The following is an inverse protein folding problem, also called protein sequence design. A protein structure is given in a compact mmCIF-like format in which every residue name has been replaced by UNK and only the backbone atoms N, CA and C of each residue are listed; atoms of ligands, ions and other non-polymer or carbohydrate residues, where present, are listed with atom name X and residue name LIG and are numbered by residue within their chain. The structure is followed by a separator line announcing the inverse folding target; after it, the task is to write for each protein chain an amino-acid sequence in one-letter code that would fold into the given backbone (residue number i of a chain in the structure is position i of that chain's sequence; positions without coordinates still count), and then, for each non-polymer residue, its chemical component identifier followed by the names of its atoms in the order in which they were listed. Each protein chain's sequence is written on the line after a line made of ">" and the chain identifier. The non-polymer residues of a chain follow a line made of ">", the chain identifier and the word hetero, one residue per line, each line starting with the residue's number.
data_IF_939985188638
#
_entry.id   IF_939985188638
#
_cell.length_a   1.000
_cell.length_b   1.000
_cell.length_c   1.000
_cell.angle_alpha   90.00
_cell.angle_beta   90.00
_cell.angle_gamma   90.00
#
_symmetry.space_group_name_H-M   'P 1'
#
loop_
_entity.id
_entity.type
_entity.pdbx_description
1 polymer ?
#
# COMPACT_ATOMS: atom_id res chain seq x y z
N UNK A 1 45.81 -2.90 59.50
CA UNK A 1 45.22 -3.36 58.58
C UNK A 1 46.59 -2.62 57.79
N UNK A 2 47.67 -1.78 58.07
CA UNK A 2 48.95 -1.57 57.37
C UNK A 2 50.24 -2.53 57.35
N UNK A 3 49.54 -3.47 58.75
CA UNK A 3 50.82 -4.37 58.78
C UNK A 3 50.67 -6.28 58.26
N UNK A 4 49.82 -5.96 56.79
CA UNK A 4 49.70 -7.42 56.35
C UNK A 4 50.15 -6.81 55.21
N UNK A 5 50.93 -7.07 54.94
CA UNK A 5 51.59 -7.17 52.73
C UNK A 5 50.56 -7.86 51.46
N UNK A 6 49.58 -8.99 52.06
CA UNK A 6 48.64 -9.48 51.64
C UNK A 6 47.49 -8.72 51.00
N UNK A 7 47.14 -7.80 51.91
CA UNK A 7 45.72 -6.71 52.22
C UNK A 7 46.70 -5.88 51.55
N UNK A 8 47.24 -5.14 51.48
CA UNK A 8 48.11 -3.71 50.77
C UNK A 8 48.42 -4.21 49.46
N UNK A 9 48.84 -5.40 48.97
CA UNK A 9 49.01 -6.13 47.59
C UNK A 9 47.64 -5.86 47.01
N UNK A 10 46.74 -6.98 47.48
CA UNK A 10 45.41 -7.12 47.04
C UNK A 10 44.47 -5.71 46.99
N UNK A 11 44.81 -4.40 47.87
CA UNK A 11 44.66 -2.96 47.51
C UNK A 11 44.84 -2.57 45.78
N UNK A 12 46.72 -2.48 45.74
CA UNK A 12 47.11 -2.59 45.12
C UNK A 12 46.67 -2.72 43.36
N UNK A 13 46.58 -3.84 43.42
CA UNK A 13 46.04 -4.69 42.43
C UNK A 13 44.21 -4.33 42.21
N UNK A 14 43.92 -4.34 42.94
CA UNK A 14 42.71 -3.52 42.41
C UNK A 14 42.55 -1.99 42.22
N UNK A 15 43.54 -1.31 42.62
CA UNK A 15 43.53 0.34 41.97
C UNK A 15 43.69 0.00 40.44
N UNK A 16 44.95 -0.87 40.27
CA UNK A 16 46.24 -0.79 38.93
C UNK A 16 44.57 -1.63 38.01
N UNK A 17 43.44 -2.25 38.70
CA UNK A 17 42.60 -2.67 37.51
C UNK A 17 41.85 -1.63 37.49
N UNK A 18 41.17 -1.11 38.42
CA UNK A 18 40.71 0.25 38.04
C UNK A 18 41.23 1.31 37.34
N UNK A 19 42.24 1.48 37.19
CA UNK A 19 42.98 2.51 36.32
C UNK A 19 42.71 1.89 34.81
N UNK A 20 43.31 0.46 34.96
CA UNK A 20 43.77 0.24 33.45
C UNK A 20 41.91 0.01 32.94
N UNK A 21 41.04 -0.21 33.92
CA UNK A 21 39.42 -0.26 33.26
C UNK A 21 39.26 1.20 32.77
N UNK A 22 39.41 2.26 33.37
CA UNK A 22 39.55 3.69 33.44
C UNK A 22 39.98 3.91 32.29
N UNK A 23 41.22 3.92 32.17
CA UNK A 23 42.25 4.11 30.52
C UNK A 23 41.30 3.01 29.48
N UNK A 24 40.91 2.29 29.21
CA UNK A 24 40.09 1.02 28.33
C UNK A 24 39.16 2.04 28.11
N UNK A 25 37.98 2.40 28.95
CA UNK A 25 37.17 3.47 28.76
C UNK A 25 37.41 4.46 28.24
N UNK A 26 38.30 5.37 28.39
CA UNK A 26 38.13 6.79 28.22
C UNK A 26 39.09 6.82 26.64
N UNK A 27 39.96 5.46 26.31
CA UNK A 27 40.52 5.06 24.83
C UNK A 27 39.24 4.74 24.35
N UNK A 28 38.29 4.07 24.43
CA UNK A 28 36.92 3.59 23.60
C UNK A 28 35.97 4.88 23.14
N UNK A 29 35.46 6.05 24.66
CA UNK A 29 34.89 6.58 24.31
C UNK A 29 35.88 7.40 23.71
N UNK A 30 37.00 8.01 23.24
CA UNK A 30 37.36 9.12 22.47
C UNK A 30 37.47 8.16 21.13
N UNK A 31 37.55 6.95 20.88
CA UNK A 31 37.25 6.39 19.45
C UNK A 31 36.11 6.21 19.00
N UNK A 32 35.10 5.65 19.54
CA UNK A 32 33.62 6.20 19.14
C UNK A 32 33.61 7.38 18.82
N UNK A 33 34.00 8.79 19.69
CA UNK A 33 33.39 10.03 19.68
C UNK A 33 34.51 10.88 18.54
N UNK A 34 35.86 9.85 18.19
CA UNK A 34 36.28 10.78 17.16
C UNK A 34 35.97 10.81 15.73
N UNK A 35 36.20 12.45 15.47
CA UNK A 35 36.35 13.32 14.31
C UNK A 35 37.33 12.30 13.27
N UNK A 36 37.91 10.75 13.64
CA UNK A 36 38.99 10.78 12.25
C UNK A 36 38.09 9.84 11.70
N UNK A 37 37.18 8.79 12.02
CA UNK A 37 36.19 7.87 11.23
C UNK A 37 34.90 8.33 11.11
N UNK A 38 34.96 9.74 9.58
CA UNK A 38 33.77 10.07 10.00
C UNK A 38 32.62 9.37 9.07
N UNK A 39 31.36 9.70 8.72
CA UNK A 39 30.89 8.85 8.14
C UNK A 39 30.98 9.87 6.44
N UNK A 40 31.60 8.73 5.60
CA UNK A 40 31.72 9.19 4.70
C UNK A 40 31.08 9.00 3.15
N UNK A 41 30.08 7.97 2.93
CA UNK A 41 29.35 7.43 2.02
C UNK A 41 27.89 6.65 2.73
N UNK A 42 27.27 7.30 2.42
CA UNK A 42 25.69 6.85 2.18
C UNK A 42 26.10 5.73 0.82
N UNK A 43 25.86 4.14 0.98
CA UNK A 43 25.51 3.33 -0.40
C UNK A 43 24.29 2.83 -0.57
N UNK A 44 23.29 3.41 -1.12
CA UNK A 44 22.68 3.23 -1.23
C UNK A 44 22.18 2.00 -2.14
N UNK A 45 21.40 0.93 -2.18
CA UNK A 45 20.84 -0.59 -2.55
C UNK A 45 19.42 -0.69 -3.08
N UNK A 46 18.89 -0.63 -4.36
CA UNK A 46 17.49 -1.07 -4.42
C UNK A 46 17.51 -0.70 -6.15
N UNK A 47 16.74 -0.95 -6.91
CA UNK A 47 16.46 -0.27 -8.04
C UNK A 47 14.97 0.76 -8.05
N UNK A 48 15.54 1.84 -7.80
CA UNK A 48 15.02 3.39 -7.84
C UNK A 48 14.35 3.78 -9.31
N UNK A 49 12.95 3.20 -9.03
CA UNK A 49 12.25 4.02 -10.60
C UNK A 49 11.57 5.49 -9.99
N UNK A 50 10.57 5.90 -9.03
CA UNK A 50 10.00 6.83 -8.09
C UNK A 50 10.94 7.66 -7.36
N UNK A 51 12.02 7.23 -6.64
CA UNK A 51 12.28 8.30 -5.47
C UNK A 51 13.43 8.60 -6.45
N UNK A 52 13.60 9.72 -6.02
CA UNK A 52 14.43 10.88 -7.25
C UNK A 52 15.77 10.72 -6.67
N UNK A 53 17.13 11.51 -6.99
CA UNK A 53 18.52 11.34 -6.18
C UNK A 53 18.61 12.78 -4.98
N UNK A 54 17.70 13.64 -5.50
CA UNK A 54 17.54 14.77 -4.55
C UNK A 54 16.53 14.90 -3.26
N UNK A 55 15.29 13.44 -3.39
CA UNK A 55 14.81 13.56 -2.62
C UNK A 55 15.60 12.63 -1.42
N UNK A 56 16.68 11.38 -2.12
CA UNK A 56 17.69 10.73 -1.22
C UNK A 56 18.46 12.12 -0.05
N UNK A 57 19.22 12.66 -1.72
CA UNK A 57 20.24 13.42 -0.70
C UNK A 57 19.55 14.33 0.39
N UNK A 58 18.21 15.14 0.58
CA UNK A 58 17.92 15.78 1.31
C UNK A 58 17.66 14.80 2.62
N UNK A 59 17.12 13.47 2.53
CA UNK A 59 16.57 12.72 3.23
C UNK A 59 17.66 12.18 4.01
N UNK A 60 19.18 12.16 3.70
CA UNK A 60 20.57 11.56 3.85
C UNK A 60 20.91 13.16 4.68
N UNK A 61 20.93 13.95 4.06
CA UNK A 61 21.33 15.00 5.23
C UNK A 61 20.79 15.15 6.21
N UNK A 62 19.47 14.74 6.54
CA UNK A 62 18.43 15.46 7.83
C UNK A 62 18.99 14.21 8.42
N UNK A 63 19.58 12.94 8.34
CA UNK A 63 19.70 11.71 9.25
C UNK A 63 20.55 11.47 9.49
N UNK A 64 21.74 11.38 8.89
CA UNK A 64 22.92 11.18 8.92
C UNK A 64 23.94 12.43 9.56
N UNK A 65 23.60 12.52 10.68
CA UNK A 65 24.53 13.31 11.19
C UNK A 65 25.26 12.44 12.31
N UNK A 66 26.81 13.00 12.58
CA UNK A 66 27.82 12.26 13.71
C UNK A 66 28.49 11.50 12.67
N UNK A 67 29.49 10.47 13.11
CA UNK A 67 30.42 9.79 12.99
C UNK A 67 30.37 8.01 12.78
N UNK A 68 30.44 7.39 12.23
CA UNK A 68 30.39 6.12 11.63
C UNK A 68 29.74 5.10 12.63
N UNK A 69 30.60 5.54 14.32
CA UNK A 69 29.93 4.80 15.23
C UNK A 69 28.65 5.51 15.87
N UNK A 70 28.94 6.60 15.51
CA UNK A 70 27.45 7.79 16.54
C UNK A 70 26.35 8.19 15.72
N UNK A 71 26.27 7.47 14.36
CA UNK A 71 25.16 7.89 13.31
C UNK A 71 23.83 6.66 14.13
N UNK A 72 22.41 7.28 14.05
CA UNK A 72 21.65 7.07 14.39
C UNK A 72 20.58 6.07 13.43
N UNK A 73 21.11 4.85 13.10
CA UNK A 73 20.74 4.09 12.33
C UNK A 73 19.13 4.13 12.34
N UNK A 74 18.29 4.44 13.33
CA UNK A 74 16.75 4.33 13.19
C UNK A 74 16.23 5.88 12.72
N UNK A 75 16.91 6.58 13.28
CA UNK A 75 16.95 8.38 12.33
C UNK A 75 16.73 7.76 11.07
N UNK A 76 18.20 7.13 10.54
CA UNK A 76 18.19 7.10 9.18
C UNK A 76 17.22 6.69 8.24
N UNK A 77 16.69 5.63 9.25
CA UNK A 77 15.66 4.69 8.69
C UNK A 77 14.45 5.30 8.29
N UNK A 78 13.94 5.93 9.22
CA UNK A 78 12.36 6.84 9.44
C UNK A 78 12.73 8.08 8.55
N UNK A 79 14.01 8.43 8.30
CA UNK A 79 13.92 9.68 7.17
C UNK A 79 13.70 9.09 5.92
N UNK A 80 14.22 7.65 5.74
CA UNK A 80 13.95 7.44 4.09
C UNK A 80 12.75 6.85 3.87
N UNK A 81 12.04 5.94 5.29
CA UNK A 81 10.34 5.58 4.94
C UNK A 81 9.50 6.90 5.14
N UNK A 82 9.80 8.17 5.44
CA UNK A 82 9.35 8.97 4.94
C UNK A 82 8.89 9.49 3.84
N UNK A 83 9.69 8.80 2.64
CA UNK A 83 9.09 9.22 1.25
C UNK A 83 8.38 8.69 0.60
N UNK A 84 7.13 8.80 0.12
CA UNK A 84 6.07 8.80 -0.39
C UNK A 84 6.31 6.78 -0.92
N UNK A 85 7.07 7.11 -1.55
CA UNK A 85 7.11 5.76 -2.60
C UNK A 85 7.81 4.78 -2.34
N UNK A 86 8.69 4.83 -0.83
CA UNK A 86 9.30 4.14 -0.17
C UNK A 86 8.31 3.24 0.75
N UNK A 87 8.61 1.65 0.61
CA UNK A 87 7.70 0.83 1.00
C UNK A 87 8.53 0.02 2.48
N UNK A 88 9.70 0.59 2.48
CA UNK A 88 10.54 -0.59 3.56
C UNK A 88 12.58 0.01 3.22
N UNK A 89 12.69 0.51 4.18
CA UNK A 89 14.30 1.00 4.04
C UNK A 89 14.59 -0.32 5.12
N UNK A 90 16.30 -0.90 5.02
CA UNK A 90 17.37 -1.73 5.65
C UNK A 90 18.00 -1.05 5.61
N UNK A 91 18.62 -0.67 6.85
CA UNK A 91 19.82 0.31 7.29
C UNK A 91 20.56 -0.72 8.17
N UNK A 92 21.92 -0.75 7.61
CA UNK A 92 23.19 -1.32 7.63
C UNK A 92 24.79 -0.65 7.84
N UNK A 93 25.03 -0.63 9.33
CA UNK A 93 26.22 -0.64 8.92
C UNK A 93 27.75 -1.62 8.13
N UNK A 94 28.02 -0.52 6.99
CA UNK A 94 29.49 -1.50 6.54
C UNK A 94 30.77 -0.59 6.66
N UNK A 95 31.66 -1.93 7.69
CA UNK A 95 32.76 -1.04 7.95
C UNK A 95 33.78 -0.71 6.73
N UNK A 96 34.68 -0.26 6.71
CA UNK A 96 35.56 0.76 7.94
C UNK A 96 33.92 2.09 7.80
N UNK A 97 33.28 2.63 7.16
CA UNK A 97 33.15 4.11 6.90
C UNK A 97 31.60 4.60 6.04
N UNK A 98 31.40 3.27 5.86
CA UNK A 98 30.07 3.66 5.12
C UNK A 98 28.71 2.93 6.21
N UNK A 99 27.71 3.39 6.00
CA UNK A 99 26.27 3.45 6.04
C UNK A 99 25.62 2.83 4.73
N UNK A 100 25.38 1.61 4.81
CA UNK A 100 24.12 1.11 2.98
C UNK A 100 22.88 1.01 3.30
N UNK A 101 21.79 1.17 3.09
CA UNK A 101 20.58 1.80 2.76
C UNK A 101 19.82 1.25 1.89
N UNK A 102 19.43 -0.06 1.95
CA UNK A 102 19.03 -0.50 0.89
C UNK A 102 16.97 -0.31 1.23
N UNK A 103 16.54 0.28 -0.16
CA UNK A 103 15.48 1.02 -0.26
C UNK A 103 14.66 -0.11 -1.66
N UNK A 104 13.23 -0.99 -0.81
CA UNK A 104 12.18 -1.22 -1.48
C UNK A 104 11.33 -0.21 -1.54
N UNK A 105 11.17 -0.16 -2.94
CA UNK A 105 10.04 0.97 -3.68
C UNK A 105 8.50 -0.41 -3.63
N UNK A 106 7.57 0.86 -3.39
CA UNK A 106 5.78 0.31 -3.76
C UNK A 106 6.02 0.30 -4.79
N UNK A 107 5.46 -0.94 -5.28
CA UNK A 107 4.74 -1.10 -6.77
C UNK A 107 3.14 -1.07 -6.68
N UNK A 108 2.76 0.36 -7.20
CA UNK A 108 1.75 0.27 -7.53
C UNK A 108 0.49 -0.51 -8.36
N UNK A 109 -0.39 -1.40 -7.65
CA UNK A 109 -1.20 -2.07 -8.41
C UNK A 109 -2.91 -1.49 -8.57
N UNK A 110 -3.05 -0.61 -7.83
CA UNK A 110 -4.66 -0.13 -8.51
C UNK A 110 -4.29 1.80 -7.95
N UNK A 111 -5.62 2.21 -8.32
CA UNK A 111 -5.42 4.02 -7.66
C UNK A 111 -6.68 3.45 -6.70
N UNK A 112 -6.19 4.37 -5.43
CA UNK A 112 -7.50 4.12 -4.21
C UNK A 112 -8.70 5.06 -4.15
N UNK A 113 -9.73 4.82 -4.34
CA UNK A 113 -10.57 5.56 -3.91
C UNK A 113 -11.93 6.30 -5.16
N UNK A 114 -12.84 6.61 -4.43
CA UNK A 114 -13.68 6.79 -5.72
C UNK A 114 -13.27 8.32 -5.92
N UNK A 115 -12.78 9.14 -5.53
CA UNK A 115 -12.05 10.38 -5.89
C UNK A 115 -10.69 10.34 -7.06
N UNK A 116 -11.05 10.57 -8.20
CA UNK A 116 -10.27 10.15 -9.27
C UNK A 116 -9.22 11.26 -8.80
N UNK A 117 -9.23 12.32 -8.54
CA UNK A 117 -8.25 13.52 -7.82
C UNK A 117 -7.17 13.29 -6.92
N UNK A 118 -7.87 12.05 -5.92
CA UNK A 118 -6.48 11.61 -4.59
C UNK A 118 -5.90 11.31 -5.45
N UNK A 119 -4.51 11.21 -4.83
CA UNK A 119 -3.04 10.74 -5.22
C UNK A 119 -3.03 9.73 -4.42
N UNK A 120 -3.87 8.36 -4.25
CA UNK A 120 -3.45 7.78 -3.74
C UNK A 120 -3.82 5.91 -4.01
N UNK A 121 -2.80 5.45 -3.64
CA UNK A 121 -2.76 4.06 -5.01
C UNK A 121 -2.53 3.40 -3.59
N UNK A 122 -2.73 1.89 -3.79
CA UNK A 122 -2.27 0.41 -3.38
C UNK A 122 -1.52 -0.03 -3.57
N UNK A 123 -0.75 -0.80 -3.14
CA UNK A 123 0.97 -1.51 -4.05
C UNK A 123 0.43 -3.01 -3.64
N UNK A 124 0.97 -3.94 -4.20
CA UNK A 124 0.79 -5.39 -4.33
C UNK A 124 0.80 -5.85 -3.46
N UNK A 125 1.01 -5.43 -2.35
CA UNK A 125 0.99 -5.86 -0.51
C UNK A 125 -0.33 -5.24 0.17
N UNK A 126 -1.01 -4.50 -0.95
CA UNK A 126 -2.78 -4.21 0.10
C UNK A 126 -2.29 -2.68 0.55
N UNK A 127 -1.11 -2.60 0.80
CA UNK A 127 -1.52 -1.00 1.55
C UNK A 127 -0.95 0.08 0.70
N UNK A 128 -1.71 0.93 1.12
CA UNK A 128 -2.08 1.94 0.29
C UNK A 128 -1.11 3.55 1.09
N UNK A 129 -0.80 4.54 0.10
CA UNK A 129 0.26 5.34 0.20
C UNK A 129 -0.22 6.49 -0.71
N UNK A 130 0.75 7.60 -0.41
CA UNK A 130 0.32 8.61 -1.67
C UNK A 130 1.83 8.58 -2.53
N UNK A 131 0.92 8.67 -3.85
CA UNK A 131 1.88 8.31 -4.74
C UNK A 131 1.46 9.27 -6.27
N UNK A 132 2.07 9.98 -6.39
CA UNK A 132 1.84 10.56 -7.57
C UNK A 132 2.37 9.65 -9.26
N UNK A 133 1.22 8.97 -9.53
CA UNK A 133 1.10 8.64 -11.21
C UNK A 133 1.15 9.04 -12.50
N UNK A 134 1.94 9.40 -12.87
CA UNK A 134 1.35 10.07 -14.15
C UNK A 134 0.43 9.52 -15.03
N UNK A 135 -0.99 10.18 -15.25
CA UNK A 135 -2.37 9.67 -16.49
C UNK A 135 -2.11 8.66 -17.03
N UNK A 136 -0.66 8.49 -18.05
CA UNK A 136 -0.25 7.38 -19.41
C UNK A 136 -0.50 5.75 -18.07
N UNK A 137 0.00 6.01 -17.14
CA UNK A 137 -0.28 4.57 -16.22
C UNK A 137 -1.46 4.14 -16.18
N UNK A 138 -2.30 2.94 -17.03
CA UNK A 138 -3.30 2.55 -16.99
C UNK A 138 -3.55 1.71 -15.70
N UNK A 139 -3.39 2.18 -14.37
CA UNK A 139 -4.06 1.04 -13.46
C UNK A 139 -5.75 0.87 -13.42
N UNK A 140 -5.55 -0.30 -12.63
CA UNK A 140 -7.37 -0.21 -12.53
C UNK A 140 -7.89 0.22 -11.07
N UNK A 141 -8.62 0.75 -10.86
CA UNK A 141 -9.40 1.20 -9.72
C UNK A 141 -9.93 0.66 -8.63
N UNK A 142 -9.78 1.20 -7.50
CA UNK A 142 -9.62 0.20 -6.43
C UNK A 142 -10.85 1.46 -5.43
N UNK A 143 -12.09 1.03 -4.99
CA UNK A 143 -12.66 1.67 -3.83
C UNK A 143 -13.35 0.89 -2.84
N UNK A 144 -13.37 0.69 -1.56
CA UNK A 144 -13.94 0.24 0.01
C UNK A 144 -13.85 1.38 0.69
N UNK A 145 -14.46 0.75 2.14
CA UNK A 145 -14.36 0.71 3.18
C UNK A 145 -12.84 1.10 3.94
N UNK A 146 -12.58 1.68 5.24
CA UNK A 146 -11.24 2.02 5.51
C UNK A 146 -11.08 0.37 5.53
N UNK A 147 -9.27 0.15 5.45
CA UNK A 147 -9.06 -1.28 5.64
C UNK A 147 -9.18 -1.90 4.72
N UNK A 148 -9.91 -2.12 3.79
CA UNK A 148 -10.15 -2.98 2.70
C UNK A 148 -9.65 -3.26 1.78
N UNK A 149 -8.24 -2.06 1.59
CA UNK A 149 -7.22 -2.24 0.07
C UNK A 149 -6.62 -3.73 0.14
N UNK A 150 -6.17 -4.53 1.02
CA UNK A 150 -5.67 -5.57 1.67
C UNK A 150 -6.28 -6.63 0.73
N UNK A 151 -7.98 -6.80 1.50
CA UNK A 151 -9.01 -7.91 0.79
C UNK A 151 -8.69 -7.34 -0.77
N UNK A 152 -9.29 -6.00 -0.93
CA UNK A 152 -9.48 -6.15 -2.65
C UNK A 152 -8.09 -6.18 -3.70
N UNK A 153 -7.32 -6.16 -2.91
CA UNK A 153 -5.84 -6.34 -3.53
C UNK A 153 -5.78 -8.18 -3.60
N UNK A 154 -6.01 -8.70 -2.48
CA UNK A 154 -5.97 -10.29 -2.56
C UNK A 154 -6.64 -10.64 -3.92
N UNK A 155 -8.21 -10.15 -3.66
CA UNK A 155 -9.06 -11.04 -4.40
C UNK A 155 -8.93 -10.31 -5.84
N UNK A 156 -8.57 -9.48 -6.09
CA UNK A 156 -7.86 -8.78 -7.66
C UNK A 156 -7.48 -9.88 -8.66
N UNK A 157 -6.37 -10.26 -8.13
CA UNK A 157 -6.01 -11.28 -8.78
C UNK A 157 -6.51 -12.44 -8.89
N UNK A 158 -7.49 -13.27 -8.26
CA UNK A 158 -8.24 -14.24 -8.28
C UNK A 158 -9.55 -13.79 -9.21
N UNK A 159 -10.17 -12.62 -9.40
CA UNK A 159 -11.00 -12.06 -10.65
C UNK A 159 -10.30 -11.96 -12.12
N UNK A 160 -9.01 -11.11 -12.17
CA UNK A 160 -8.22 -11.35 -13.27
C UNK A 160 -8.13 -12.72 -13.80
N UNK A 161 -8.07 -13.65 -12.85
CA UNK A 161 -7.63 -15.13 -13.58
C UNK A 161 -8.81 -15.48 -13.56
N UNK A 162 -9.97 -15.24 -13.31
CA UNK A 162 -11.56 -15.95 -13.24
C UNK A 162 -11.93 -15.20 -14.73
N UNK A 163 -11.51 -14.07 -15.30
CA UNK A 163 -11.84 -13.75 -16.31
C UNK A 163 -11.02 -13.29 -17.21
N UNK A 164 -10.01 -13.96 -17.51
CA UNK A 164 -8.62 -14.06 -18.23
C UNK A 164 -9.45 -14.98 -19.72
N UNK A 165 -10.09 -15.96 -19.17
CA UNK A 165 -10.67 -16.75 -20.21
C UNK A 165 -11.67 -15.87 -21.47
N UNK A 166 -12.08 -14.82 -21.20
CA UNK A 166 -12.70 -14.00 -22.11
C UNK A 166 -12.44 -12.87 -22.95
N UNK A 167 -11.00 -12.79 -22.33
CA UNK A 167 -10.30 -11.70 -22.48
C UNK A 167 -10.51 -10.62 -22.27
N UNK A 168 -11.33 -10.51 -21.01
CA UNK A 168 -11.50 -9.36 -20.58
C UNK A 168 -11.17 -8.77 -18.96
N UNK A 169 -10.98 -7.60 -18.72
CA UNK A 169 -10.38 -7.36 -17.52
C UNK A 169 -10.78 -6.39 -16.38
N UNK A 170 -10.59 -6.48 -15.52
CA UNK A 170 -11.64 -5.95 -14.60
C UNK A 170 -10.39 -4.52 -14.13
N UNK A 171 -11.36 -3.39 -14.67
CA UNK A 171 -10.53 -1.74 -14.76
C UNK A 171 -11.37 -1.22 -13.34
N UNK A 172 -12.29 -1.56 -12.60
CA UNK A 172 -12.58 -1.04 -11.65
C UNK A 172 -13.40 -2.29 -10.58
N UNK A 173 -12.47 -2.22 -9.39
CA UNK A 173 -13.83 -3.33 -8.17
C UNK A 173 -13.71 -2.33 -7.09
N UNK A 174 -14.83 -2.46 -6.82
CA UNK A 174 -15.81 -1.75 -5.70
C UNK A 174 -16.48 -2.72 -4.56
N UNK A 175 -15.87 -2.48 -3.42
CA UNK A 175 -16.56 -3.29 -1.91
C UNK A 175 -17.22 -2.25 -1.51
N UNK A 176 -18.77 -1.82 -1.28
CA UNK A 176 -19.69 -1.61 -0.48
C UNK A 176 -19.19 -1.18 1.00
N UNK A 177 -19.74 -0.20 1.67
CA UNK A 177 -19.85 -0.04 2.96
C UNK A 177 -20.34 -1.83 3.62
N UNK A 178 -21.14 -2.15 3.06
CA UNK A 178 -21.89 -3.42 3.35
C UNK A 178 -21.15 -4.82 2.94
N UNK A 179 -20.24 -4.80 2.35
CA UNK A 179 -18.87 -5.61 1.87
C UNK A 179 -19.61 -6.03 0.67
N UNK A 180 -20.46 -5.61 -0.37
CA UNK A 180 -20.89 -6.43 -1.53
C UNK A 180 -19.93 -5.73 -2.17
N UNK A 181 -19.23 -6.92 -3.55
CA UNK A 181 -18.03 -6.37 -4.39
C UNK A 181 -19.50 -6.37 -6.00
N UNK A 182 -18.94 -5.76 -6.45
CA UNK A 182 -19.03 -5.10 -8.00
C UNK A 182 -17.59 -4.85 -8.91
N UNK A 183 -17.66 -5.56 -10.12
CA UNK A 183 -16.13 -5.01 -10.75
C UNK A 183 -16.77 -4.24 -12.32
N UNK A 184 -16.23 -3.13 -12.69
CA UNK A 184 -16.70 -3.04 -14.36
C UNK A 184 -15.41 -3.50 -14.75
N UNK A 185 -15.65 -3.89 -16.17
CA UNK A 185 -14.72 -4.73 -17.19
C UNK A 185 -14.07 -3.83 -18.00
N UNK A 186 -13.34 -3.93 -18.76
CA UNK A 186 -12.37 -3.59 -19.73
C UNK A 186 -13.78 -2.84 -20.83
N UNK A 187 -14.52 -3.75 -21.48
CA UNK A 187 -15.42 -3.51 -22.22
C UNK A 187 -16.66 -2.73 -21.83
N UNK A 188 -16.75 -2.13 -20.52
CA UNK A 188 -17.49 -1.10 -19.65
C UNK A 188 -18.75 -1.68 -18.74
N UNK A 189 -19.06 -3.46 -19.08
CA UNK A 189 -19.46 -4.07 -18.57
C UNK A 189 -19.53 -4.13 -17.32
N UNK A 190 -20.98 -3.70 -16.25
CA UNK A 190 -20.50 -3.79 -15.09
C UNK A 190 -21.34 -5.51 -14.17
N UNK A 191 -20.25 -6.14 -13.39
CA UNK A 191 -20.94 -7.44 -12.92
C UNK A 191 -20.94 -6.97 -11.16
N UNK A 192 -22.43 -7.26 -10.74
CA UNK A 192 -22.51 -7.15 -9.65
C UNK A 192 -22.35 -8.46 -8.84
N UNK A 193 -21.60 -8.54 -8.14
CA UNK A 193 -20.88 -10.24 -7.10
C UNK A 193 -21.74 -10.34 -5.82
N UNK A 194 -22.40 -9.26 -5.17
CA UNK A 194 -22.93 -9.13 -3.87
C UNK A 194 -21.93 -9.28 -2.71
N UNK A 195 -22.31 -9.77 -1.38
CA UNK A 195 -21.65 -10.28 -0.51
C UNK A 195 -20.65 -11.79 -1.05
N UNK A 196 -19.69 -11.69 -0.38
CA UNK A 196 -18.74 -12.72 -0.30
C UNK A 196 -18.99 -13.53 0.65
N UNK A 197 -19.98 -14.89 0.50
CA UNK A 197 -20.89 -15.67 1.54
C UNK A 197 -19.69 -17.44 1.96
N UNK A 198 -19.54 -17.83 2.81
CA UNK A 198 -19.35 -19.15 2.88
C UNK A 198 -19.73 -20.17 1.83
N UNK A 199 -21.48 -19.99 1.82
CA UNK A 199 -22.29 -21.26 0.88
C UNK A 199 -22.22 -20.85 -0.99
N UNK A 200 -21.92 -19.27 -0.98
CA UNK A 200 -21.90 -18.70 -2.07
C UNK A 200 -21.13 -17.92 -2.45
N UNK A 201 -19.47 -18.28 -2.67
CA UNK A 201 -18.56 -17.71 -2.81
C UNK A 201 -18.75 -17.09 -4.26
N UNK A 202 -18.01 -15.48 -4.02
CA UNK A 202 -17.80 -14.26 -5.43
C UNK A 202 -17.65 -14.91 -6.52
N UNK A 203 -16.39 -15.75 -6.15
CA UNK A 203 -15.24 -16.37 -7.28
C UNK A 203 -16.30 -17.30 -7.82
N UNK A 204 -16.51 -18.25 -7.01
CA UNK A 204 -18.21 -19.17 -7.88
C UNK A 204 -18.79 -18.75 -8.76
N UNK A 205 -19.28 -17.49 -8.23
CA UNK A 205 -20.17 -16.66 -8.95
C UNK A 205 -20.05 -16.22 -10.31
N UNK A 206 -19.40 -15.89 -10.39
CA UNK A 206 -18.01 -15.30 -10.89
C UNK A 206 -17.83 -16.16 -11.82
N UNK A 207 -16.77 -17.04 -11.76
CA UNK A 207 -16.80 -18.36 -12.25
C UNK A 207 -18.16 -19.15 -13.43
N UNK A 208 -18.89 -18.94 -12.90
CA UNK A 208 -20.66 -19.30 -13.52
C UNK A 208 -21.28 -18.62 -14.86
N UNK A 209 -20.64 -17.34 -14.20
CA UNK A 209 -20.90 -16.50 -15.64
C UNK A 209 -20.04 -16.11 -16.73
N UNK A 210 -18.62 -16.61 -16.29
CA UNK A 210 -17.55 -17.01 -17.40
C UNK A 210 -18.33 -18.12 -18.67
N UNK A 211 -18.57 -19.26 -17.57
CA UNK A 211 -18.75 -20.25 -18.05
C UNK A 211 -19.93 -20.14 -19.00
N UNK A 212 -20.97 -19.60 -18.34
CA UNK A 212 -21.75 -19.03 -19.34
C UNK A 212 -21.98 -18.14 -20.34
N UNK A 213 -21.41 -17.10 -20.63
CA UNK A 213 -20.73 -15.98 -21.33
C UNK A 213 -20.21 -16.22 -22.87
N UNK A 214 -19.74 -17.46 -23.01
CA UNK A 214 -19.46 -17.47 -23.86
C UNK A 214 -20.63 -18.55 -24.94
N UNK A 215 -21.01 -18.69 -24.47
CA UNK A 215 -22.50 -19.58 -25.65
C UNK A 215 -23.53 -19.07 -25.28
N UNK A 216 -23.61 -18.02 -24.55
CA UNK A 216 -24.89 -16.89 -24.38
C UNK A 216 -25.38 -15.43 -24.59
N UNK A 217 -23.93 -14.83 -24.31
CA UNK A 217 -23.86 -13.33 -24.53
C UNK A 217 -22.57 -12.97 -25.32
N UNK A 218 -21.61 -13.99 -25.66
CA UNK A 218 -20.52 -13.71 -26.16
C UNK A 218 -21.26 -13.22 -27.77
N UNK A 219 -22.12 -13.81 -28.58
CA UNK A 219 -22.85 -13.68 -29.81
C UNK A 219 -23.88 -12.88 -29.55
N UNK A 220 -24.14 -12.46 -28.82
CA UNK A 220 -25.45 -11.16 -28.79
C UNK A 220 -24.34 -9.99 -29.52
N UNK A 221 -24.76 -9.67 -30.41
CA UNK A 221 -24.28 -8.15 -31.25
C UNK A 221 -24.98 -7.04 -30.05
N UNK A 222 -24.89 -6.72 -29.17
CA UNK A 222 -25.62 -6.16 -27.98
C UNK A 222 -25.06 -5.27 -27.31
N UNK A 223 -24.23 -4.48 -26.86
CA UNK A 223 -23.68 -4.24 -25.55
C UNK A 223 -24.40 -4.38 -24.16
N UNK A 224 -23.93 -4.72 -23.58
CA UNK A 224 -24.27 -5.26 -22.17
C UNK A 224 -23.75 -4.29 -21.20
N UNK A 225 -24.65 -3.43 -20.80
CA UNK A 225 -23.99 -2.75 -19.36
C UNK A 225 -23.81 -3.01 -18.27
N UNK A 226 -24.91 -4.22 -17.33
CA UNK A 226 -24.71 -4.70 -16.33
C UNK A 226 -25.78 -5.99 -16.14
N UNK A 227 -24.52 -6.77 -15.45
CA UNK A 227 -25.32 -8.15 -15.07
C UNK A 227 -25.26 -8.59 -13.54
N UNK A 228 -26.74 -8.81 -13.43
CA UNK A 228 -26.92 -9.04 -11.57
C UNK A 228 -26.17 -10.80 -11.25
N UNK A 229 -25.52 -10.92 -10.80
CA UNK A 229 -24.84 -12.55 -9.96
C UNK A 229 -25.53 -13.09 -8.99
N UNK A 230 -25.91 -12.03 -8.27
CA UNK A 230 -26.33 -12.00 -7.14
C UNK A 230 -27.46 -13.65 -6.39
N UNK A 231 -27.50 -13.94 -7.73
CA UNK A 231 -28.63 -14.95 -7.98
C UNK A 231 -28.52 -16.67 -8.16
N UNK A 232 -28.53 -17.32 -7.08
CA UNK A 232 -27.97 -19.05 -7.06
C UNK A 232 -27.96 -19.84 -8.32
N UNK A 233 -29.81 -19.42 -8.89
CA UNK A 233 -30.16 -20.13 -10.71
C UNK A 233 -29.29 -19.39 -11.95
N UNK A 234 -28.85 -18.38 -11.80
CA UNK A 234 -29.42 -17.20 -12.96
C UNK A 234 -28.70 -16.40 -13.12
N UNK A 235 -28.55 -15.04 -13.73
CA UNK A 235 -28.25 -13.59 -13.95
C UNK A 235 -29.24 -12.45 -14.42
N UNK A 236 -29.24 -11.37 -14.13
CA UNK A 236 -30.48 -10.39 -14.39
C UNK A 236 -29.52 -9.35 -15.15
N UNK A 237 -29.54 -9.30 -16.81
CA UNK A 237 -29.13 -8.28 -17.55
C UNK A 237 -29.67 -7.39 -18.20
N UNK A 238 -28.97 -6.21 -18.13
CA UNK A 238 -29.68 -5.02 -18.22
C UNK A 238 -28.53 -4.56 -20.22
N UNK A 239 -30.02 -4.45 -20.59
CA UNK A 239 -30.17 -3.89 -21.92
C UNK A 239 -29.91 -2.88 -22.61
N UNK A 240 -28.80 -1.62 -22.64
CA UNK A 240 -29.40 -0.17 -22.67
C UNK A 240 -30.52 0.17 -23.66
N UNK A 241 -30.93 -0.95 -25.04
CA UNK A 241 -31.66 -0.67 -26.01
C UNK A 241 -33.17 -0.81 -25.85
N UNK A 242 -33.37 -1.62 -24.03
CA UNK A 242 -34.89 -1.73 -23.94
C UNK A 242 -35.37 -0.76 -22.80
N UNK A 243 -34.57 -0.27 -22.48
CA UNK A 243 -34.96 1.04 -21.94
C UNK A 243 -36.09 1.74 -22.95
N UNK A 244 -37.66 1.18 -22.88
CA UNK A 244 -38.54 2.30 -23.24
C UNK A 244 -38.03 3.87 -23.38
N UNK A 245 -38.28 4.89 -23.68
CA UNK A 245 -38.00 5.81 -23.61
C UNK A 245 -40.07 6.61 -23.18
N UNK A 246 -40.12 6.49 -22.10
CA UNK A 246 -41.65 6.47 -21.35
C UNK A 246 -41.60 6.49 -20.03
N UNK A 247 -41.08 6.38 -18.90
CA UNK A 247 -41.58 6.49 -17.49
C UNK A 247 -40.50 7.88 -16.88
N UNK A 248 -41.54 9.25 -17.30
CA UNK A 248 -41.49 9.99 -16.38
C UNK A 248 -42.40 9.80 -15.04
N UNK A 249 -41.46 9.66 -14.28
CA UNK A 249 -42.20 9.44 -12.76
C UNK A 249 -42.60 11.22 -12.43
N UNK A 250 -44.18 11.21 -12.98
CA UNK A 250 -45.15 12.32 -12.33
C UNK A 250 -44.72 12.34 -10.80
N UNK A 251 -43.69 13.03 -10.24
CA UNK A 251 -43.79 13.46 -8.82
C UNK A 251 -44.95 14.83 -8.68
N UNK A 252 -46.16 14.21 -8.18
CA UNK A 252 -47.22 14.96 -7.94
C UNK A 252 -46.56 16.39 -6.88
N UNK A 253 -46.71 17.10 -7.93
CA UNK A 253 -47.01 18.75 -7.43
C UNK A 253 -48.51 18.79 -6.65
N UNK A 254 -48.46 18.37 -5.14
CA UNK A 254 -49.62 18.77 -4.03
C UNK A 254 -49.28 20.73 -4.34
N UNK A 255 -50.09 21.03 -4.94
CA UNK A 255 -50.78 22.27 -4.55
C UNK A 255 -51.37 22.65 -3.61
N UNK A 256 -50.89 23.03 -2.57
CA UNK A 256 -51.90 23.41 -0.92
C UNK A 256 -52.35 24.52 -1.61
N UNK A 257 -53.22 24.93 -2.17
CA UNK A 257 -54.09 26.16 -1.66
C UNK A 257 -53.86 26.77 -0.51
N UNK A 258 -53.90 28.06 -0.75
CA UNK A 258 -54.12 29.01 0.68
C UNK A 258 -54.99 30.21 0.11
N UNK A 259 -56.10 29.85 0.14
CA UNK A 259 -56.91 31.03 0.20
C UNK A 259 -58.31 30.79 1.60
N UNK A 260 -58.81 30.87 2.23
CA UNK A 260 -59.05 32.70 2.42
C UNK A 260 -59.02 33.01 3.96
N UNK A 261 -59.09 34.37 4.08
CA UNK A 261 -59.57 35.10 5.13
C UNK A 261 -60.66 34.60 6.43
N UNK A 262 -60.08 35.22 7.37
CA UNK A 262 -61.22 35.96 8.39
C UNK A 262 -59.87 36.55 9.51
#
# INVERSE_FOLDING_TARGET
>A
MWDNPDSLNGCANALYALAAAALIYAGAHVVIHSPLLPLRQLALQGELAHVTREQVEVAARASAVGSFFSVDLDEVRRAFEALPWVRKVEVRRLWPDRVQVAIEEHVALARWGSDTKAKRVVNTYGEVFEGELSDAVRLPQFAGPGGSAEELTRRYGAFRQALAPLGLEPRQVLLSPRYAWQIRLSNGLTLELGRDQLKEPVLERLSRFVASYAQTLGSLNRRLDYVDLRYPNGFALRVPEIMHPGVETKRAKTKRGVKEKA
#
